data_IF_963492550597
#
_entry.id   IF_963492550597
#
_cell.length_a   1.000
_cell.length_b   1.000
_cell.length_c   1.000
_cell.angle_alpha   90.00
_cell.angle_beta   90.00
_cell.angle_gamma   90.00
#
_symmetry.space_group_name_H-M   'P 1'
#
loop_
_entity.id
_entity.type
_entity.pdbx_description
1 polymer ?
#
# COMPACT_ATOMS: atom_id res chain seq x y z
N UNK A 1 -15.74 -8.18 0.49
CA UNK A 1 -14.72 -7.18 0.72
C UNK A 1 -13.43 -7.96 0.06
N UNK A 2 -13.05 -7.65 -0.95
CA UNK A 2 -11.52 -8.46 -1.17
C UNK A 2 -10.58 -7.97 -0.05
N UNK A 3 -9.79 -8.54 -0.15
CA UNK A 3 -8.54 -8.40 0.38
C UNK A 3 -6.93 -8.47 -0.51
N UNK A 4 -6.24 -7.72 -0.20
CA UNK A 4 -4.84 -7.37 -0.96
C UNK A 4 -3.96 -7.27 -0.08
N UNK A 5 -2.65 -7.87 -0.50
CA UNK A 5 -1.69 -7.74 1.33
C UNK A 5 -0.33 -7.45 0.41
N UNK A 6 0.30 -6.17 0.37
CA UNK A 6 1.19 -5.66 0.36
C UNK A 6 2.76 -6.28 0.99
N UNK A 7 3.33 -7.33 0.30
CA UNK A 7 4.47 -7.65 1.30
C UNK A 7 5.82 -7.35 1.33
N UNK A 8 6.28 -5.82 1.77
CA UNK A 8 7.55 -4.88 1.92
C UNK A 8 8.45 -5.86 2.45
N UNK A 9 8.77 -7.43 2.77
CA UNK A 9 10.21 -8.20 2.68
C UNK A 9 10.25 -8.15 1.07
N UNK A 10 9.55 -8.37 0.25
CA UNK A 10 9.74 -8.28 -1.48
C UNK A 10 9.45 -6.88 -2.02
N UNK A 11 8.78 -6.10 -1.80
CA UNK A 11 9.14 -4.96 -1.90
C UNK A 11 10.17 -4.10 -1.44
N UNK A 12 11.23 -3.56 -2.49
CA UNK A 12 12.64 -3.36 -1.73
C UNK A 12 12.51 -1.92 -2.28
N UNK A 13 11.45 -1.36 -3.07
CA UNK A 13 11.51 0.15 -3.64
C UNK A 13 10.26 0.30 -4.47
N UNK A 14 9.92 2.03 -4.61
CA UNK A 14 8.66 2.28 -5.32
C UNK A 14 8.24 2.01 -6.80
N UNK A 15 9.15 2.05 -7.47
CA UNK A 15 9.20 1.02 -8.75
C UNK A 15 8.70 -0.54 -8.73
N UNK A 16 8.95 -1.18 -7.56
CA UNK A 16 8.98 -2.44 -7.00
C UNK A 16 7.23 -2.44 -6.72
N UNK A 17 6.97 -1.80 -5.68
CA UNK A 17 5.74 -1.49 -5.57
C UNK A 17 4.44 -1.46 -6.61
N UNK A 18 5.04 -0.52 -7.74
CA UNK A 18 3.96 -0.36 -8.83
C UNK A 18 4.04 -1.39 -9.72
N UNK A 19 4.54 -2.08 -9.86
CA UNK A 19 4.53 -3.08 -10.63
C UNK A 19 3.85 -4.30 -9.98
N UNK A 20 3.82 -4.40 -8.76
CA UNK A 20 3.36 -5.12 -7.69
C UNK A 20 1.99 -5.05 -8.08
N UNK A 21 1.47 -4.02 -7.76
CA UNK A 21 0.16 -3.09 -7.71
C UNK A 21 -0.25 -3.48 -8.81
N UNK A 22 0.28 -3.39 -9.74
CA UNK A 22 -0.21 -3.19 -10.98
C UNK A 22 -0.60 -4.67 -12.00
N UNK A 23 0.31 -5.87 -11.34
CA UNK A 23 0.25 -7.13 -11.52
C UNK A 23 -1.22 -7.41 -10.80
N UNK A 24 -1.24 -7.26 -9.29
CA UNK A 24 -2.09 -7.71 -8.50
C UNK A 24 -3.58 -7.41 -9.07
N UNK A 25 -3.84 -5.96 -9.25
CA UNK A 25 -4.79 -5.36 -10.06
C UNK A 25 -5.57 -5.75 -11.76
N UNK A 26 -4.10 -6.33 -12.31
CA UNK A 26 -4.98 -6.60 -13.55
C UNK A 26 -4.55 -5.47 -15.02
N UNK A 27 -3.44 -4.19 -14.21
CA UNK A 27 -3.38 -3.23 -14.97
C UNK A 27 -2.70 -3.12 -15.84
N UNK A 28 -3.10 -2.91 -17.25
CA UNK A 28 -2.09 -2.78 -18.53
C UNK A 28 -1.13 -1.69 -18.43
N UNK A 29 0.03 -1.56 -19.08
CA UNK A 29 1.16 -0.86 -19.58
C UNK A 29 1.06 0.94 -19.30
N UNK A 30 -0.61 0.99 -19.39
CA UNK A 30 -1.03 2.92 -19.08
C UNK A 30 -1.01 2.71 -18.16
N UNK A 31 -0.95 2.24 -16.99
CA UNK A 31 -0.49 2.47 -16.12
C UNK A 31 -0.17 3.47 -14.97
N UNK A 32 0.69 4.30 -16.10
CA UNK A 32 1.94 5.27 -15.81
C UNK A 32 2.64 5.29 -14.94
N UNK A 33 2.47 4.39 -13.49
CA UNK A 33 3.55 3.88 -12.08
C UNK A 33 3.73 5.10 -11.70
N UNK A 34 2.80 6.59 -11.34
CA UNK A 34 3.37 7.46 -10.16
C UNK A 34 2.09 7.56 -9.32
N UNK A 35 2.07 8.64 -8.52
CA UNK A 35 0.82 8.51 -8.01
C UNK A 35 -0.18 9.17 -8.25
N UNK A 36 0.04 10.07 -9.28
CA UNK A 36 -1.02 10.58 -10.13
C UNK A 36 -2.19 9.58 -10.58
N UNK A 37 -1.06 8.51 -11.62
CA UNK A 37 -1.86 7.35 -11.71
C UNK A 37 -2.74 6.79 -10.74
N UNK A 38 -1.62 6.04 -9.78
CA UNK A 38 -2.29 5.54 -8.82
C UNK A 38 -3.45 6.02 -8.11
N UNK A 39 -3.95 7.06 -7.73
CA UNK A 39 -4.92 7.66 -7.37
C UNK A 39 -5.97 7.76 -7.90
N UNK A 40 -5.78 8.15 -9.58
CA UNK A 40 -7.25 7.77 -10.24
C UNK A 40 -7.49 6.64 -10.14
N UNK A 41 -6.25 5.23 -10.47
CA UNK A 41 -6.99 3.72 -9.79
C UNK A 41 -7.68 3.48 -8.69
N UNK A 42 -6.73 4.01 -7.92
CA UNK A 42 -7.44 3.20 -6.81
C UNK A 42 -8.95 3.86 -6.27
N UNK A 43 -9.36 5.41 -6.60
CA UNK A 43 -10.32 5.62 -6.61
C UNK A 43 -11.41 5.56 -7.84
N UNK A 44 -11.20 5.12 -8.69
CA UNK A 44 -12.30 5.11 -9.98
C UNK A 44 -11.99 3.83 -10.61
N UNK A 45 -11.29 2.85 -10.84
CA UNK A 45 -10.99 1.65 -11.61
C UNK A 45 -10.95 0.63 -10.69
N UNK A 46 -10.55 0.59 -9.48
CA UNK A 46 -10.12 -0.95 -9.34
C UNK A 46 -11.97 -1.42 -8.28
N UNK A 47 -12.01 -2.45 -8.06
CA UNK A 47 -12.71 -3.06 -7.65
C UNK A 47 -13.61 -2.70 -6.11
N UNK A 48 -14.24 -2.26 -5.88
CA UNK A 48 -14.94 -1.52 -4.13
C UNK A 48 -15.85 -2.79 -3.55
N UNK A 49 -16.03 -2.75 -3.11
CA UNK A 49 -15.26 -2.54 -1.44
C UNK A 49 -13.73 -2.85 -1.66
N UNK A 50 -12.98 -2.97 -0.72
CA UNK A 50 -11.39 -3.62 -0.81
C UNK A 50 -10.62 -3.91 0.45
N UNK A 51 -10.06 -4.04 1.04
CA UNK A 51 -9.29 -3.90 2.13
C UNK A 51 -7.45 -3.92 1.19
N UNK A 52 -6.90 -3.16 1.76
CA UNK A 52 -5.53 -2.87 1.71
C UNK A 52 -4.36 -3.29 2.43
N UNK A 53 -3.65 -4.20 2.84
CA UNK A 53 -2.47 -3.93 3.77
C UNK A 53 -1.13 -3.97 3.39
N UNK A 54 -0.42 -2.93 4.34
CA UNK A 54 0.98 -3.44 3.38
C UNK A 54 1.38 -3.85 5.09
N UNK A 55 2.11 -5.10 4.81
CA UNK A 55 2.55 -5.78 5.61
C UNK A 55 4.17 -5.84 5.65
N UNK A 56 4.86 -6.08 6.75
CA UNK A 56 6.02 -6.31 6.87
C UNK A 56 6.80 -5.15 6.62
N UNK A 57 6.31 -3.93 7.11
CA UNK A 57 6.85 -2.63 6.87
C UNK A 57 7.73 -2.07 7.97
N UNK A 58 8.98 -2.42 7.44
CA UNK A 58 9.60 -2.16 8.38
C UNK A 58 10.03 -0.13 8.28
N UNK A 59 10.37 0.55 9.29
CA UNK A 59 10.34 1.93 9.54
C UNK A 59 11.13 2.56 8.65
N UNK A 60 12.37 1.89 8.02
CA UNK A 60 12.82 2.35 7.12
C UNK A 60 12.02 2.79 5.89
N UNK A 61 10.99 1.36 5.56
CA UNK A 61 10.66 1.40 3.86
C UNK A 61 9.33 2.18 4.49
N UNK A 62 8.58 2.57 5.63
CA UNK A 62 7.85 3.21 5.93
C UNK A 62 7.84 4.88 5.64
N UNK A 63 9.48 5.41 5.80
CA UNK A 63 9.80 6.62 5.27
C UNK A 63 9.96 6.88 3.98
N UNK A 64 10.75 5.56 3.16
CA UNK A 64 10.55 5.68 1.85
C UNK A 64 9.57 5.95 0.96
N UNK A 65 8.47 5.20 1.52
CA UNK A 65 6.88 5.01 1.20
C UNK A 65 5.92 5.43 1.63
N UNK A 66 6.12 6.55 2.09
CA UNK A 66 5.41 7.72 3.09
C UNK A 66 4.43 8.36 1.52
N UNK A 67 4.98 9.00 0.87
CA UNK A 67 3.77 9.66 0.01
C UNK A 67 2.67 8.35 -0.17
N UNK A 68 3.41 7.02 -0.75
CA UNK A 68 2.24 6.04 -1.54
C UNK A 68 1.31 5.65 -0.04
N UNK A 69 1.91 5.51 1.06
CA UNK A 69 1.00 5.56 2.61
C UNK A 69 -0.35 6.35 2.57
N UNK A 70 0.03 7.84 2.19
CA UNK A 70 -0.93 8.55 2.73
C UNK A 70 -1.55 8.90 1.83
N UNK A 71 -1.47 8.62 0.31
CA UNK A 71 -1.88 8.38 -0.44
C UNK A 71 -3.38 7.20 0.09
N UNK A 72 -2.73 6.35 0.28
CA UNK A 72 -3.77 5.38 0.59
C UNK A 72 -4.65 5.29 1.69
N UNK A 73 -4.36 6.13 2.68
CA UNK A 73 -5.10 7.31 4.05
C UNK A 73 -6.07 8.16 3.22
N UNK A 74 -5.87 8.96 2.65
CA UNK A 74 -6.47 9.94 1.61
C UNK A 74 -7.88 9.38 0.94
N UNK A 75 -7.67 8.18 0.28
CA UNK A 75 -8.18 7.34 -0.74
C UNK A 75 -9.19 6.73 0.23
N UNK A 76 -8.90 6.45 1.78
CA UNK A 76 -10.27 5.50 2.35
C UNK A 76 -11.08 6.94 2.76
N UNK A 77 -10.65 7.86 2.89
CA UNK A 77 -11.61 8.85 3.36
C UNK A 77 -12.29 9.85 2.04
N UNK A 78 -12.04 9.43 1.01
CA UNK A 78 -12.39 9.85 -0.08
C UNK A 78 -13.30 8.95 -0.74
N UNK A 79 -13.33 7.46 -0.24
CA UNK A 79 -13.63 6.50 -0.59
C UNK A 79 -14.84 6.43 0.71
N UNK A 80 -15.30 6.95 1.53
CA UNK A 80 -16.11 6.80 2.89
C UNK A 80 -15.85 5.31 3.24
N UNK A 81 -14.48 5.07 3.11
CA UNK A 81 -14.42 3.67 3.64
C UNK A 81 -14.80 2.58 2.56
N UNK A 82 -15.10 2.38 1.62
CA UNK A 82 -15.37 1.54 0.69
C UNK A 82 -13.71 0.69 0.21
N UNK A 83 -12.77 1.73 -0.05
CA UNK A 83 -11.65 1.10 0.33
C UNK A 83 -11.18 1.26 1.74
N UNK A 84 -10.60 0.21 2.08
CA UNK A 84 -9.81 0.18 4.06
C UNK A 84 -8.48 -0.33 3.48
N UNK A 85 -7.98 0.53 4.13
CA UNK A 85 -6.26 0.78 4.20
C UNK A 85 -5.47 0.10 5.56
N UNK A 86 -4.69 -0.75 5.86
CA UNK A 86 -4.08 -0.89 7.24
C UNK A 86 -2.94 -0.87 6.36
N UNK A 87 -1.56 -0.89 7.93
CA UNK A 87 -0.32 -1.15 8.20
C UNK A 87 0.03 -2.05 9.16
N UNK A 88 0.77 -3.30 8.75
CA UNK A 88 1.45 -3.81 9.67
C UNK A 88 2.69 -3.82 9.69
N UNK A 89 3.60 -3.82 10.68
CA UNK A 89 4.73 -3.57 10.87
C UNK A 89 5.50 -4.58 11.12
N UNK A 90 6.61 -4.53 10.77
CA UNK A 90 7.22 -5.90 11.01
C UNK A 90 7.64 -5.52 12.53
N UNK A 91 7.64 -6.53 12.91
CA UNK A 91 7.68 -6.32 15.07
C UNK A 91 9.35 -6.17 15.12
N UNK A 92 9.52 -4.89 15.31
CA UNK A 92 10.53 -5.04 16.45
C UNK A 92 10.61 -4.98 17.22
N UNK A 93 10.86 -6.63 17.27
CA UNK A 93 10.64 -7.09 18.85
C UNK A 93 11.93 -6.33 19.78
N UNK A 94 11.11 -5.58 20.71
CA UNK A 94 11.01 -4.70 21.89
C UNK A 94 12.18 -5.82 22.73
N UNK A 95 13.27 -6.62 22.68
CA UNK A 95 14.22 -6.51 22.83
C UNK A 95 15.10 -5.99 24.03
N UNK A 96 14.41 -6.00 25.41
CA UNK A 96 14.57 -5.85 26.55
C UNK A 96 16.18 -4.69 26.46
N UNK A 97 15.71 -3.87 27.60
CA UNK A 97 16.80 -3.94 28.74
C UNK A 97 16.23 -3.41 30.13
N UNK A 98 16.31 -4.38 31.14
CA UNK A 98 15.93 -4.33 32.16
C UNK A 98 17.35 -3.37 33.38
N UNK A 99 16.75 -2.83 34.08
CA UNK A 99 17.53 -1.92 35.08
C UNK A 99 16.74 -1.36 36.17
#
# INVERSE_FOLDING_TARGET
>A
MAKVEFDFEQIQDVPAFYREFAHQFALGEEFGANLDALWDVVTGDISLPVEIEFIHLSARCKRCFGAIILLFEEAEEELDGSLRFNVRESGGESVHHRG
#
